data_IF_323287516435
#
_entry.id   IF_323287516435
#
_cell.length_a   1.000
_cell.length_b   1.000
_cell.length_c   1.000
_cell.angle_alpha   90.00
_cell.angle_beta   90.00
_cell.angle_gamma   90.00
#
_symmetry.space_group_name_H-M   'P 1'
#
loop_
_entity.id
_entity.type
_entity.pdbx_description
1 polymer ?
#
# COMPACT_ATOMS: atom_id res chain seq x y z
N UNK A 1 24.16 -19.19 -1.28
CA UNK A 1 23.58 -17.95 -2.23
C UNK A 1 23.01 -16.99 -0.54
N UNK A 2 23.78 -15.72 -0.40
CA UNK A 2 23.08 -14.99 0.47
C UNK A 2 21.54 -14.60 0.84
N UNK A 3 20.93 -14.18 1.54
CA UNK A 3 19.77 -14.21 1.68
C UNK A 3 19.68 -12.79 1.50
N UNK A 4 18.35 -12.14 0.77
CA UNK A 4 18.06 -11.30 0.24
C UNK A 4 17.35 -10.44 0.81
N UNK A 5 17.75 -8.62 1.53
CA UNK A 5 17.55 -7.79 2.47
C UNK A 5 15.68 -7.30 2.35
N UNK A 6 15.54 -7.09 3.01
CA UNK A 6 14.07 -6.55 2.88
C UNK A 6 13.86 -4.96 2.35
N UNK A 7 13.46 -4.80 1.16
CA UNK A 7 13.99 -3.59 0.30
C UNK A 7 13.43 -2.27 1.14
N UNK A 8 12.01 -2.70 1.57
CA UNK A 8 11.77 -1.49 2.46
C UNK A 8 12.51 -1.30 3.74
N UNK A 9 13.47 -1.88 4.25
CA UNK A 9 13.79 -1.69 5.19
C UNK A 9 15.45 -0.89 4.92
N UNK A 10 15.81 -1.15 3.67
CA UNK A 10 16.90 -0.88 3.36
C UNK A 10 17.20 0.11 2.39
N UNK A 11 15.36 1.49 2.77
CA UNK A 11 15.17 2.31 2.19
C UNK A 11 14.42 3.43 2.75
N UNK A 12 14.44 2.82 4.22
CA UNK A 12 14.26 3.85 5.54
C UNK A 12 14.94 4.31 6.06
N UNK A 13 14.54 5.97 5.76
CA UNK A 13 15.30 7.19 6.53
C UNK A 13 16.21 8.08 4.81
N UNK A 14 15.78 7.41 3.83
CA UNK A 14 16.45 7.79 2.74
C UNK A 14 15.18 7.96 1.76
N UNK A 15 14.47 7.10 1.21
CA UNK A 15 12.98 7.36 0.45
C UNK A 15 11.77 7.18 1.40
N UNK A 16 11.71 6.18 2.30
CA UNK A 16 10.61 5.76 2.73
C UNK A 16 10.37 6.07 4.26
N UNK A 17 9.22 6.49 5.43
CA UNK A 17 9.62 6.99 6.55
C UNK A 17 9.26 5.80 7.44
N UNK A 18 9.03 5.64 8.72
CA UNK A 18 8.48 4.90 9.27
C UNK A 18 7.08 4.70 9.39
N UNK A 19 6.67 3.29 9.56
CA UNK A 19 4.78 3.68 10.00
C UNK A 19 4.48 3.28 11.42
N UNK A 20 5.49 3.39 12.47
CA UNK A 20 4.94 4.23 13.69
C UNK A 20 5.88 5.26 13.59
N UNK A 21 5.46 7.16 14.09
CA UNK A 21 6.22 7.76 14.25
C UNK A 21 5.48 8.12 15.74
N UNK A 22 6.63 7.79 16.66
CA UNK A 22 6.32 8.66 18.07
C UNK A 22 7.69 8.30 18.53
N UNK A 23 7.73 8.83 19.85
CA UNK A 23 9.17 9.10 20.40
C UNK A 23 8.94 8.43 21.39
N UNK A 24 9.83 7.37 21.96
CA UNK A 24 9.65 6.55 23.58
C UNK A 24 10.75 7.00 24.20
N UNK A 25 10.54 7.52 25.57
CA UNK A 25 11.47 7.27 27.02
C UNK A 25 11.67 6.18 27.16
N UNK A 26 11.66 5.10 28.50
CA UNK A 26 11.49 4.31 29.25
C UNK A 26 10.30 3.34 28.76
N UNK A 27 9.23 3.42 28.65
CA UNK A 27 8.33 2.93 27.83
C UNK A 27 8.11 2.18 26.37
N UNK A 28 9.54 2.82 26.12
CA UNK A 28 9.33 1.95 24.35
C UNK A 28 8.87 0.78 24.32
N UNK A 29 9.48 -0.47 25.07
CA UNK A 29 8.88 -1.81 24.79
C UNK A 29 7.34 -1.80 24.94
N UNK A 30 6.68 -1.44 26.18
CA UNK A 30 5.15 -1.61 26.10
C UNK A 30 4.29 -0.84 24.74
N UNK A 31 4.75 0.07 24.87
CA UNK A 31 4.62 0.97 23.33
C UNK A 31 4.54 0.00 21.74
N UNK A 32 5.44 -0.30 22.20
CA UNK A 32 6.34 -1.52 20.76
C UNK A 32 4.93 -2.09 20.34
N UNK A 33 5.04 -3.42 21.53
CA UNK A 33 4.10 -4.31 21.78
C UNK A 33 2.85 -3.85 21.34
N UNK A 34 2.21 -2.84 22.46
CA UNK A 34 0.86 -1.82 21.88
C UNK A 34 0.47 -1.72 20.48
N UNK A 35 1.81 -1.08 19.81
CA UNK A 35 1.34 -1.11 18.57
C UNK A 35 1.56 -2.44 17.32
N UNK A 36 2.22 -3.50 17.69
CA UNK A 36 2.05 -4.47 17.29
C UNK A 36 0.85 -5.72 17.53
N UNK A 37 0.23 -5.56 18.99
CA UNK A 37 -1.15 -5.57 18.64
C UNK A 37 -2.21 -5.06 18.01
N UNK A 38 -2.07 -3.75 18.23
CA UNK A 38 -3.17 -2.89 16.81
C UNK A 38 -2.92 -3.40 15.88
N UNK A 39 -1.93 -3.36 15.24
CA UNK A 39 -2.13 -3.57 14.24
C UNK A 39 -2.39 -4.97 13.73
N UNK A 40 -2.46 -6.76 14.59
CA UNK A 40 -2.61 -7.62 14.62
C UNK A 40 -4.22 -7.67 14.38
N UNK A 41 -4.24 -6.60 15.30
CA UNK A 41 -6.40 -6.99 15.80
C UNK A 41 -6.67 -6.23 14.24
N UNK A 42 -6.06 -5.22 13.80
CA UNK A 42 -6.84 -4.37 13.07
C UNK A 42 -6.79 -5.35 11.57
N UNK A 43 -5.41 -6.02 11.59
CA UNK A 43 -5.39 -6.98 10.50
C UNK A 43 -6.65 -7.92 10.18
N UNK A 44 -6.81 -8.48 10.95
CA UNK A 44 -7.59 -9.55 11.13
C UNK A 44 -8.90 -9.47 11.62
N UNK A 45 -9.42 -8.04 11.83
CA UNK A 45 -10.74 -7.62 12.10
C UNK A 45 -11.16 -6.60 10.52
N UNK A 46 -9.88 -6.40 9.99
CA UNK A 46 -10.61 -5.87 8.40
C UNK A 46 -9.78 -6.66 6.98
N UNK A 47 -9.50 -7.58 7.46
CA UNK A 47 -9.02 -8.97 6.53
C UNK A 47 -9.93 -8.24 4.85
N UNK A 48 -11.40 -8.14 5.25
CA UNK A 48 -12.15 -7.48 4.01
C UNK A 48 -11.62 -6.41 3.30
N UNK A 49 -11.48 -5.69 3.96
CA UNK A 49 -11.08 -4.42 3.34
C UNK A 49 -9.52 -4.23 2.29
N UNK A 50 -9.21 -5.19 2.16
CA UNK A 50 -7.53 -4.64 1.67
C UNK A 50 -6.62 -3.66 2.26
N UNK A 51 -6.30 -3.79 3.33
CA UNK A 51 -5.54 -2.68 4.05
C UNK A 51 -4.11 -3.15 3.42
N UNK A 52 -3.86 -1.66 3.22
CA UNK A 52 -2.56 -1.65 2.19
C UNK A 52 -1.39 -1.58 3.48
N UNK A 53 -1.23 -0.27 4.58
CA UNK A 53 -0.39 0.06 6.00
C UNK A 53 -1.33 0.18 6.75
N UNK A 54 -0.95 0.30 7.92
CA UNK A 54 -1.17 0.64 9.26
C UNK A 54 -0.17 1.90 9.68
N UNK A 55 -0.26 3.22 9.54
CA UNK A 55 0.62 4.50 10.28
C UNK A 55 -0.26 4.03 11.36
N UNK A 56 0.80 3.99 12.71
CA UNK A 56 0.91 4.93 13.95
C UNK A 56 1.36 6.31 14.25
N UNK A 57 0.65 7.19 14.59
CA UNK A 57 1.39 7.93 15.55
C UNK A 57 0.85 8.73 17.17
N UNK A 58 1.55 8.91 17.94
CA UNK A 58 1.62 8.78 18.93
C UNK A 58 2.11 10.11 19.93
N UNK A 59 1.08 10.78 20.38
CA UNK A 59 1.71 12.12 21.33
C UNK A 59 0.99 11.59 22.88
N UNK A 60 1.22 12.75 23.73
CA UNK A 60 1.35 12.52 25.13
C UNK A 60 -0.36 11.58 25.77
N UNK A 61 -1.01 12.37 24.69
CA UNK A 61 -2.33 11.51 25.37
C UNK A 61 -3.57 10.70 24.25
N UNK A 62 -2.87 10.93 22.84
CA UNK A 62 -3.79 10.48 21.80
C UNK A 62 -2.82 9.40 20.72
N UNK A 63 -3.65 8.29 20.87
CA UNK A 63 -2.98 7.68 19.57
C UNK A 63 -3.62 7.49 18.89
N UNK A 64 -3.15 7.96 17.49
CA UNK A 64 -3.44 8.43 15.62
C UNK A 64 -3.51 7.23 14.97
N UNK A 65 -4.26 6.72 14.88
CA UNK A 65 -4.35 5.28 13.66
C UNK A 65 -4.77 5.81 12.27
N UNK A 66 -3.64 5.99 11.39
CA UNK A 66 -3.98 6.23 9.89
C UNK A 66 -4.60 5.28 9.49
N UNK A 67 -5.76 4.66 8.67
CA UNK A 67 -5.20 3.10 8.24
C UNK A 67 -6.02 3.41 6.76
N UNK A 68 -4.72 2.70 5.64
CA UNK A 68 -4.92 2.80 4.30
C UNK A 68 -5.19 1.83 3.71
N UNK A 69 -6.66 1.87 3.00
CA UNK A 69 -7.18 0.72 2.26
C UNK A 69 -7.87 1.19 0.97
N UNK A 70 -7.88 -0.12 0.32
CA UNK A 70 -8.28 0.05 -1.27
C UNK A 70 -9.60 0.15 -0.77
N UNK A 71 -10.52 -0.04 0.28
CA UNK A 71 -11.98 -0.41 0.00
C UNK A 71 -12.43 0.37 1.25
N UNK A 72 -12.61 1.82 1.54
CA UNK A 72 -12.83 2.92 2.76
C UNK A 72 -14.22 2.28 2.93
N UNK A 73 -15.11 2.28 2.55
CA UNK A 73 -16.53 1.92 2.48
C UNK A 73 -16.60 0.60 3.15
N UNK A 74 -16.02 -0.62 3.31
CA UNK A 74 -16.11 -1.42 4.34
C UNK A 74 -15.74 -1.23 6.01
N UNK A 75 -14.52 -0.33 5.97
CA UNK A 75 -14.09 0.22 6.93
C UNK A 75 -15.13 1.32 7.87
N UNK A 76 -15.77 2.46 6.99
CA UNK A 76 -16.67 3.08 7.48
C UNK A 76 -17.79 2.15 8.04
N UNK A 77 -18.54 1.52 7.51
CA UNK A 77 -19.16 0.84 7.39
C UNK A 77 -20.63 2.03 7.12
N UNK A 78 -21.80 1.96 7.45
CA UNK A 78 -23.13 2.45 7.07
C UNK A 78 -23.38 3.79 8.35
N UNK A 79 -23.16 4.79 7.73
CA UNK A 79 -22.99 6.09 8.74
C UNK A 79 -21.86 6.00 9.68
N UNK A 80 -20.90 5.49 9.42
CA UNK A 80 -19.85 5.41 10.53
C UNK A 80 -19.70 4.64 11.43
N UNK A 81 -20.80 3.65 11.57
CA UNK A 81 -21.00 2.46 12.62
C UNK A 81 -19.80 1.42 13.28
N UNK A 82 -19.17 1.37 11.97
CA UNK A 82 -17.95 0.25 11.80
C UNK A 82 -17.15 0.98 12.96
N UNK A 83 -16.80 2.30 12.60
CA UNK A 83 -15.58 3.17 12.61
C UNK A 83 -15.80 3.13 14.14
N UNK A 84 -16.69 3.68 15.03
CA UNK A 84 -16.72 3.91 15.95
C UNK A 84 -17.06 2.61 16.98
N UNK A 85 -17.65 1.86 16.81
CA UNK A 85 -17.28 0.26 17.23
C UNK A 85 -15.94 -0.12 17.00
N UNK A 86 -14.89 0.22 16.12
CA UNK A 86 -13.55 0.20 15.69
C UNK A 86 -12.84 0.53 17.25
N UNK A 87 -13.20 2.07 17.13
CA UNK A 87 -12.64 2.82 18.42
C UNK A 87 -12.84 2.70 19.16
N UNK A 88 -14.46 2.06 19.72
CA UNK A 88 -14.82 1.48 21.32
C UNK A 88 -13.88 0.46 21.39
N UNK A 89 -13.81 -0.67 20.77
CA UNK A 89 -13.18 -1.95 20.79
C UNK A 89 -11.82 -1.76 21.12
N UNK A 90 -10.80 -0.80 20.24
CA UNK A 90 -9.89 -0.74 20.97
C UNK A 90 -9.57 0.35 21.76
N UNK A 91 -10.60 1.05 22.47
CA UNK A 91 -10.31 1.66 23.32
C UNK A 91 -10.12 0.94 24.73
N UNK A 92 -10.84 -0.16 24.64
CA UNK A 92 -11.73 -0.96 25.63
C UNK A 92 -9.96 -1.97 26.05
N UNK A 93 -9.88 -2.63 25.03
CA UNK A 93 -8.57 -3.08 25.11
C UNK A 93 -7.31 -2.61 25.25
N UNK A 94 -6.83 -1.14 24.92
CA UNK A 94 -5.85 -0.35 25.43
C UNK A 94 -5.75 0.90 26.24
N UNK A 95 -7.26 0.86 26.72
CA UNK A 95 -7.48 2.06 27.58
C UNK A 95 -6.72 3.11 27.71
N UNK A 96 -6.52 3.77 26.30
CA UNK A 96 -5.77 5.39 25.83
C UNK A 96 -6.98 5.67 24.79
N UNK A 97 -7.19 6.86 24.84
CA UNK A 97 -7.78 8.06 23.43
C UNK A 97 -7.18 7.23 22.34
N UNK A 98 -8.00 7.01 21.55
CA UNK A 98 -7.83 6.43 20.14
C UNK A 98 -8.40 6.95 19.21
N UNK A 99 -7.88 7.95 18.10
CA UNK A 99 -8.48 8.46 16.69
C UNK A 99 -7.96 7.48 15.45
N UNK A 100 -8.98 7.10 14.74
CA UNK A 100 -9.11 6.53 13.33
C UNK A 100 -9.06 7.40 12.05
N UNK A 101 -8.30 7.18 11.41
CA UNK A 101 -8.12 7.87 10.60
C UNK A 101 -8.50 7.09 9.17
N UNK A 102 -9.25 7.25 7.98
CA UNK A 102 -9.33 6.38 7.00
C UNK A 102 -8.75 7.41 6.23
N UNK A 103 -7.37 6.43 4.63
CA UNK A 103 -6.97 6.67 3.60
C UNK A 103 -7.34 6.01 2.81
N UNK A 104 -7.86 6.20 1.55
CA UNK A 104 -8.31 5.47 0.58
C UNK A 104 -6.79 5.62 -0.21
N UNK A 105 -6.21 4.51 -0.44
CA UNK A 105 -5.47 4.26 -1.85
C UNK A 105 -6.53 4.05 -3.19
N UNK A 106 -5.93 5.19 -4.08
CA UNK A 106 -6.09 5.21 -5.37
C UNK A 106 -5.78 4.10 -6.60
N UNK A 107 -4.82 4.08 -6.31
CA UNK A 107 -4.08 3.16 -7.09
C UNK A 107 -3.44 1.72 -6.36
N UNK A 108 -4.88 0.50 -6.43
CA UNK A 108 -4.28 -0.61 -5.06
C UNK A 108 -3.47 -1.46 -6.14
N UNK A 109 -3.64 -1.02 -7.33
CA UNK A 109 -2.60 -2.29 -8.40
C UNK A 109 -0.83 -2.08 -8.23
N UNK A 110 -0.99 -0.67 -7.76
CA UNK A 110 0.59 -0.39 -6.97
C UNK A 110 1.41 -0.62 -5.37
N UNK A 111 0.27 -1.58 -4.97
CA UNK A 111 0.63 -1.72 -3.65
C UNK A 111 0.99 -3.34 -3.78
N UNK A 112 2.10 -3.59 -3.39
CA UNK A 112 2.43 -5.08 -2.87
C UNK A 112 1.77 -5.31 -1.91
N UNK A 113 1.35 -4.96 -1.20
CA UNK A 113 0.15 -5.75 0.15
C UNK A 113 -1.00 -5.96 -1.17
N UNK A 114 -2.02 -5.30 -1.12
CA UNK A 114 -2.76 -5.53 -1.57
C UNK A 114 -2.80 -6.59 -3.04
N UNK A 115 -1.78 -6.43 -3.97
CA UNK A 115 -1.66 -7.47 -4.59
C UNK A 115 -1.83 -8.82 -4.59
N UNK A 116 -0.43 -8.64 -3.30
CA UNK A 116 -0.12 -10.03 -2.60
C UNK A 116 -1.16 -11.29 -1.92
N UNK A 117 -1.98 -10.04 -1.40
CA UNK A 117 -3.76 -10.67 -0.65
C UNK A 117 -3.78 -10.65 -1.68
N UNK A 118 -4.18 -10.20 -2.90
CA UNK A 118 -5.80 -10.98 -4.20
C UNK A 118 -4.95 -12.03 -4.28
N UNK A 119 -3.58 -11.85 -5.24
CA UNK A 119 -3.08 -13.67 -5.24
C UNK A 119 -3.41 -14.35 -4.07
N UNK A 120 -3.29 -14.23 -2.79
CA UNK A 120 -3.39 -15.24 -2.31
C UNK A 120 -4.52 -15.93 -1.93
N UNK A 121 -5.65 -14.92 -2.16
CA UNK A 121 -7.08 -15.03 -2.24
C UNK A 121 -7.43 -15.81 -2.89
N UNK A 122 -6.51 -15.46 -4.65
CA UNK A 122 -7.04 -16.54 -5.84
C UNK A 122 -6.49 -17.90 -5.78
N UNK A 123 -5.42 -17.81 -4.93
CA UNK A 123 -4.96 -19.05 -4.92
C UNK A 123 -5.39 -20.48 -4.09
N UNK A 124 -5.94 -20.02 -2.83
CA UNK A 124 -7.29 -20.06 -1.72
C UNK A 124 -8.25 -20.69 -2.05
N UNK A 125 -8.83 -19.86 -3.38
CA UNK A 125 -9.86 -20.03 -4.13
C UNK A 125 -9.64 -21.13 -5.36
N UNK A 126 -8.78 -21.68 -5.24
CA UNK A 126 -8.03 -23.03 -6.45
C UNK A 126 -8.24 -22.40 -7.83
N UNK A 127 -7.67 -20.95 -7.72
CA UNK A 127 -7.07 -20.71 -8.98
C UNK A 127 -5.53 -21.31 -9.13
N UNK A 128 -5.58 -21.44 -10.85
CA UNK A 128 -4.15 -22.07 -10.43
C UNK A 128 -3.18 -20.61 -10.31
N UNK A 129 -1.88 -20.97 -9.30
CA UNK A 129 -1.42 -19.82 -9.41
C UNK A 129 -0.45 -19.29 -10.31
N UNK A 130 -0.07 -19.83 -11.26
CA UNK A 130 0.02 -19.35 -12.86
C UNK A 130 -0.85 -18.00 -13.44
N UNK A 131 -1.64 -18.43 -13.36
CA UNK A 131 -2.90 -17.87 -13.69
C UNK A 131 -3.22 -16.20 -13.29
N UNK A 132 -3.07 -16.58 -11.76
CA UNK A 132 -3.34 -15.41 -10.81
C UNK A 132 -2.29 -14.34 -10.94
N UNK A 133 -0.85 -15.33 -10.81
CA UNK A 133 0.47 -14.11 -10.90
C UNK A 133 0.36 -13.45 -12.24
N UNK A 134 0.00 -13.84 -13.74
CA UNK A 134 0.00 -13.46 -14.46
C UNK A 134 -1.21 -12.53 -14.91
N UNK A 135 -2.14 -12.48 -14.37
CA UNK A 135 -3.33 -11.43 -14.08
C UNK A 135 -2.77 -10.31 -13.05
N UNK A 136 -2.12 -10.37 -12.19
CA UNK A 136 -1.61 -10.03 -11.56
C UNK A 136 -0.12 -8.67 -11.64
N UNK A 137 0.23 -9.57 -13.04
CA UNK A 137 1.27 -8.97 -13.67
C UNK A 137 1.08 -7.95 -14.54
N UNK A 138 0.26 -8.40 -14.61
CA UNK A 138 -0.76 -7.49 -16.11
C UNK A 138 -1.43 -6.05 -15.83
N UNK A 139 -2.01 -6.36 -14.42
CA UNK A 139 -2.64 -5.08 -13.84
C UNK A 139 -2.07 -4.20 -13.30
N UNK A 140 -0.78 -5.19 -12.53
CA UNK A 140 0.07 -3.72 -12.21
C UNK A 140 0.72 -3.02 -13.43
N UNK A 141 1.27 -3.29 -14.05
CA UNK A 141 2.11 -3.26 -15.32
C UNK A 141 0.63 -1.85 -16.52
N UNK A 142 -0.32 -2.20 -16.33
CA UNK A 142 -1.45 -1.07 -16.85
C UNK A 142 -1.51 -0.20 -15.53
N UNK A 143 -1.48 -0.33 -14.20
CA UNK A 143 -1.55 0.92 -13.50
C UNK A 143 -0.39 1.26 -13.80
N UNK A 144 0.66 1.26 -14.32
CA UNK A 144 1.75 1.87 -14.68
C UNK A 144 2.91 1.99 -13.95
N UNK A 145 3.23 0.66 -13.20
CA UNK A 145 4.51 0.25 -12.57
C UNK A 145 5.50 0.18 -13.39
N UNK A 146 6.95 0.64 -13.17
CA UNK A 146 8.10 0.32 -14.21
C UNK A 146 8.57 -1.29 -14.05
N UNK A 147 7.92 -1.99 -12.94
CA UNK A 147 8.47 -3.30 -13.25
C UNK A 147 7.61 -4.15 -12.01
N UNK A 148 7.30 -5.30 -12.26
CA UNK A 148 7.17 -6.31 -10.91
C UNK A 148 7.65 -7.44 -10.87
N UNK A 149 7.88 -8.06 -9.88
CA UNK A 149 8.24 -9.10 -9.44
C UNK A 149 7.29 -10.22 -8.39
N UNK A 150 7.63 -11.30 -8.92
CA UNK A 150 6.35 -12.68 -8.14
C UNK A 150 7.09 -13.47 -7.70
N UNK A 151 7.26 -13.86 -6.25
CA UNK A 151 7.40 -15.29 -6.30
C UNK A 151 6.83 -15.68 -5.19
N UNK A 152 6.71 -17.24 -5.83
CA UNK A 152 5.66 -18.11 -4.68
C UNK A 152 6.86 -19.54 -4.95
N UNK A 153 6.49 -19.69 -2.98
CA UNK A 153 6.91 -20.69 -2.61
C UNK A 153 6.20 -21.91 -2.07
N UNK A 154 6.63 -23.50 -1.72
CA UNK A 154 6.19 -24.42 -1.43
C UNK A 154 5.61 -25.41 -1.98
N UNK A 155 4.28 -26.03 -1.84
CA UNK A 155 4.11 -27.07 -2.86
C UNK A 155 2.45 -27.03 -3.85
N UNK A 156 3.73 -26.30 -5.19
CA UNK A 156 2.96 -25.50 -5.85
C UNK A 156 2.09 -27.05 -6.37
N UNK A 157 0.68 -26.83 -7.11
CA UNK A 157 -0.33 -27.40 -7.44
C UNK A 157 -0.49 -29.11 -6.53
N UNK A 158 -0.07 -29.34 -5.44
CA UNK A 158 -0.25 -30.07 -4.18
C UNK A 158 1.44 -30.54 -4.67
N UNK A 159 2.16 -30.88 -5.39
CA UNK A 159 3.16 -31.43 -5.54
C UNK A 159 3.71 -31.63 -4.05
N UNK A 160 4.62 -33.18 -3.70
CA UNK A 160 5.52 -33.37 -2.97
C UNK A 160 6.65 -32.64 -1.66
N UNK A 161 7.13 -32.81 -3.10
CA UNK A 161 8.20 -31.42 -3.07
C UNK A 161 8.19 -30.27 -3.31
N UNK A 162 8.50 -29.27 -2.18
CA UNK A 162 8.21 -27.88 -2.50
C UNK A 162 9.20 -27.09 -3.72
N UNK A 163 8.80 -26.45 -4.07
CA UNK A 163 9.16 -25.44 -4.94
C UNK A 163 8.97 -23.99 -5.38
N UNK A 164 10.29 -23.14 -5.39
CA UNK A 164 10.08 -21.95 -5.64
C UNK A 164 10.26 -21.52 -6.65
N UNK A 165 9.08 -20.99 -7.91
CA UNK A 165 9.01 -20.38 -8.81
C UNK A 165 8.73 -18.69 -8.84
N UNK A 166 9.24 -18.23 -9.87
CA UNK A 166 9.45 -16.87 -9.87
C UNK A 166 9.20 -15.91 -11.43
N UNK A 167 8.20 -15.23 -11.63
CA UNK A 167 7.45 -14.04 -12.07
C UNK A 167 8.35 -12.65 -12.41
N UNK A 168 8.50 -12.47 -13.28
CA UNK A 168 9.15 -11.19 -13.36
C UNK A 168 8.80 -10.23 -14.92
N UNK A 169 8.33 -8.81 -14.42
CA UNK A 169 8.15 -8.19 -15.33
C UNK A 169 8.60 -7.00 -15.35
N UNK A 170 9.53 -6.27 -16.34
CA UNK A 170 9.92 -4.95 -16.19
C UNK A 170 10.83 -5.01 -15.58
N UNK A 171 11.75 -3.25 -15.09
CA UNK A 171 12.66 -2.83 -14.08
C UNK A 171 12.29 -3.47 -12.50
N UNK A 172 13.30 -4.02 -11.84
CA UNK A 172 12.64 -3.95 -10.54
C UNK A 172 14.46 -3.56 -10.09
N UNK A 173 15.25 -2.26 -10.19
CA UNK A 173 16.35 -2.38 -9.14
C UNK A 173 16.98 -2.49 -7.76
N UNK A 174 17.18 -3.59 -7.40
CA UNK A 174 17.04 -3.54 -5.86
C UNK A 174 18.51 -3.12 -5.44
N UNK A 175 19.31 -3.17 -5.78
CA UNK A 175 20.48 -2.20 -5.55
C UNK A 175 20.40 -0.85 -5.56
N UNK A 176 19.39 -0.27 -6.08
CA UNK A 176 19.43 0.92 -5.89
C UNK A 176 18.31 2.08 -4.70
N UNK A 177 18.44 3.00 -4.06
CA UNK A 177 18.35 3.19 -3.36
C UNK A 177 17.51 4.27 -3.42
N UNK A 178 17.75 5.22 -4.49
CA UNK A 178 16.52 6.50 -5.00
C UNK A 178 15.16 5.63 -5.43
N UNK A 179 14.97 4.37 -5.94
CA UNK A 179 14.31 3.21 -6.47
C UNK A 179 12.75 3.00 -5.75
N UNK A 180 12.12 3.43 -5.67
CA UNK A 180 10.70 3.19 -4.68
C UNK A 180 10.11 2.28 -4.90
N UNK A 181 10.33 0.84 -4.58
CA UNK A 181 9.68 -0.36 -4.89
C UNK A 181 9.02 -1.15 -2.88
N UNK A 182 7.86 -1.28 -3.10
CA UNK A 182 7.21 -1.50 -2.27
C UNK A 182 7.17 -3.17 -2.43
N UNK A 183 7.05 -3.97 -1.49
CA UNK A 183 7.40 -5.17 -0.87
C UNK A 183 6.17 -5.75 -0.06
N UNK A 184 6.02 -6.92 -0.29
CA UNK A 184 5.00 -7.49 0.12
C UNK A 184 5.45 -9.04 0.59
N UNK A 185 5.51 -9.91 1.71
CA UNK A 185 5.28 -11.05 1.92
C UNK A 185 3.87 -11.86 2.71
N UNK A 186 3.11 -12.58 2.18
CA UNK A 186 1.80 -12.70 2.18
C UNK A 186 1.66 -14.28 2.28
N UNK A 187 1.02 -14.94 2.62
CA UNK A 187 0.59 -16.74 2.64
C UNK A 187 -0.01 -16.75 2.32
N UNK A 188 -0.39 -18.20 1.58
CA UNK A 188 -1.93 -18.26 1.06
C UNK A 188 -2.09 -19.79 1.62
N UNK A 189 -3.08 -19.84 2.64
CA UNK A 189 -3.37 -21.62 3.43
C UNK A 189 -4.41 -22.47 2.27
N UNK A 190 -3.33 -23.35 1.57
CA UNK A 190 -3.94 -24.84 1.00
C UNK A 190 -4.79 -25.96 1.67
N UNK A 191 -4.77 -26.63 0.74
CA UNK A 191 -5.15 -27.84 1.34
C UNK A 191 -3.60 -28.18 1.69
N UNK A 192 -2.97 -28.13 0.86
CA UNK A 192 -2.07 -29.39 1.41
C UNK A 192 -0.45 -28.40 2.31
N UNK A 193 -1.09 -27.46 2.46
CA UNK A 193 -0.11 -26.39 3.07
C UNK A 193 -0.09 -24.89 2.63
N UNK A 194 0.90 -24.55 2.99
CA UNK A 194 0.94 -22.61 3.15
C UNK A 194 1.91 -22.53 2.04
N UNK A 195 1.60 -21.60 0.94
CA UNK A 195 2.80 -21.08 0.22
C UNK A 195 2.80 -19.69 0.62
N UNK A 196 4.07 -19.13 0.60
CA UNK A 196 4.39 -18.40 0.56
C UNK A 196 4.57 -17.50 -0.59
N UNK A 197 4.32 -16.47 -0.76
CA UNK A 197 4.36 -15.00 -1.64
C UNK A 197 4.75 -14.17 -1.18
N UNK A 198 5.91 -13.95 -2.13
CA UNK A 198 6.67 -12.43 -2.09
C UNK A 198 6.21 -11.51 -3.21
N UNK A 199 5.97 -9.94 -3.52
CA UNK A 199 5.45 -9.42 -4.37
C UNK A 199 6.58 -7.86 -3.73
N UNK A 200 7.64 -7.73 -5.30
CA UNK A 200 8.03 -6.29 -5.26
C UNK A 200 7.61 -5.72 -6.68
N UNK A 201 7.04 -4.31 -6.03
CA UNK A 201 6.73 -3.74 -7.07
C UNK A 201 7.65 -1.95 -7.18
N UNK A 202 8.26 -1.75 -8.42
CA UNK A 202 8.76 -0.59 -8.30
C UNK A 202 7.86 0.50 -9.06
N UNK A 203 7.59 1.41 -8.74
CA UNK A 203 6.88 2.53 -9.05
C UNK A 203 7.69 3.60 -9.98
N UNK A 204 9.05 3.12 -9.67
CA UNK A 204 9.77 4.67 -10.35
C UNK A 204 11.07 4.65 -9.35
N UNK A 205 11.74 5.56 -9.60
CA UNK A 205 12.87 6.29 -9.47
C UNK A 205 12.39 7.76 -8.50
N UNK A 206 12.87 8.19 -7.71
CA UNK A 206 12.37 9.32 -6.54
C UNK A 206 13.87 10.37 -6.81
N UNK A 207 13.71 11.30 -7.05
CA UNK A 207 15.34 12.35 -7.30
C UNK A 207 14.80 13.35 -6.32
N UNK A 208 15.72 13.98 -5.53
CA UNK A 208 15.52 15.14 -4.77
C UNK A 208 15.26 14.26 -3.15
N UNK A 209 15.30 15.37 -2.55
CA UNK A 209 14.98 15.47 -0.60
C UNK A 209 13.09 15.11 -0.95
N UNK A 210 12.83 14.07 -0.21
CA UNK A 210 11.10 13.50 -0.13
C UNK A 210 11.24 13.96 1.31
N UNK A 211 10.09 14.29 1.58
CA UNK A 211 9.46 14.31 2.87
C UNK A 211 9.26 13.18 3.33
N UNK A 212 9.51 12.56 4.65
CA UNK A 212 9.46 11.39 5.08
C UNK A 212 8.63 11.06 6.33
N UNK A 213 7.94 12.49 6.53
CA UNK A 213 6.64 12.71 7.49
C UNK A 213 5.55 11.65 6.87
N UNK A 214 4.52 10.46 7.90
CA UNK A 214 3.65 10.55 6.38
C UNK A 214 2.67 11.68 6.43
N UNK A 215 2.79 11.96 5.29
CA UNK A 215 1.91 13.08 4.40
C UNK A 215 0.77 12.34 3.78
N UNK A 216 -0.50 12.14 4.57
CA UNK A 216 -1.86 11.60 3.83
C UNK A 216 -2.39 13.42 3.41
N UNK A 217 -2.27 14.07 3.57
CA UNK A 217 -2.46 15.13 2.40
C UNK A 217 -2.41 14.63 0.98
N UNK A 218 -3.65 14.51 0.20
CA UNK A 218 -3.91 14.46 -1.07
C UNK A 218 -2.82 15.37 -1.71
N UNK A 219 -2.07 14.24 -2.36
CA UNK A 219 -1.37 15.04 -3.18
C UNK A 219 -2.14 15.88 -4.29
N UNK A 220 -2.00 16.95 -4.08
CA UNK A 220 -2.87 18.53 -4.60
C UNK A 220 -2.16 18.03 -6.12
N UNK A 221 -3.01 17.27 -7.12
CA UNK A 221 -2.47 17.88 -9.12
C UNK A 221 -1.29 18.31 -8.96
N UNK A 222 0.00 18.18 -9.20
CA UNK A 222 1.05 18.91 -10.14
C UNK A 222 0.26 18.22 -11.41
N UNK A 223 -0.65 18.64 -11.95
CA UNK A 223 -1.11 18.73 -13.11
C UNK A 223 -0.56 20.03 -13.67
N UNK A 224 0.50 20.04 -14.13
CA UNK A 224 1.09 20.91 -15.05
C UNK A 224 -0.28 21.89 -15.70
N UNK A 225 -0.35 23.16 -15.48
CA UNK A 225 -0.87 24.75 -16.43
C UNK A 225 0.38 24.62 -16.88
N UNK A 226 0.18 23.80 -18.23
CA UNK A 226 0.90 24.50 -19.75
C UNK A 226 0.11 25.88 -19.71
N UNK A 227 0.27 26.84 -19.65
CA UNK A 227 -0.40 27.81 -20.23
C UNK A 227 -0.41 28.03 -21.55
N UNK A 228 -1.33 27.79 -22.09
CA UNK A 228 -2.23 27.97 -23.23
C UNK A 228 -2.42 29.57 -23.33
N UNK A 229 -1.18 30.64 -24.22
CA UNK A 229 -1.52 31.69 -24.60
C UNK A 229 -2.23 31.87 -25.52
N UNK A 230 -3.48 32.54 -25.45
CA UNK A 230 -4.60 32.44 -25.92
C UNK A 230 -3.74 34.22 -26.95
N UNK A 231 -3.59 33.94 -27.68
CA UNK A 231 -3.06 35.13 -28.64
C UNK A 231 -4.73 35.81 -28.89
N UNK A 232 -5.16 37.05 -28.68
CA UNK A 232 -5.80 37.84 -28.92
C UNK A 232 -6.48 38.00 -30.21
N UNK A 233 -7.46 37.12 -30.58
CA UNK A 233 -8.04 38.02 -32.20
C UNK A 233 -8.43 38.97 -31.95
N UNK A 234 -7.93 40.14 -32.97
CA UNK A 234 -8.28 41.08 -32.81
C UNK A 234 -9.64 41.05 -34.09
N UNK A 235 -10.86 41.72 -33.24
CA UNK A 235 -12.44 41.95 -34.12
C UNK A 235 -12.59 43.29 -34.76
N UNK A 236 -11.99 43.01 -36.45
CA UNK A 236 -12.44 43.96 -37.27
C UNK A 236 -13.85 43.96 -37.12
N UNK A 237 -14.28 45.13 -36.77
CA UNK A 237 -15.87 45.96 -37.07
C UNK A 237 -15.56 45.72 -38.38
N UNK A 238 -16.51 45.81 -39.41
CA UNK A 238 -17.16 46.06 -40.40
C UNK A 238 -18.42 46.75 -40.24
N UNK A 239 -18.50 47.92 -39.92
CA UNK A 239 -19.63 48.95 -40.74
C UNK A 239 -20.23 48.70 -42.44
N UNK A 240 -21.15 48.19 -42.46
CA UNK A 240 -21.51 48.72 -43.75
C UNK A 240 -23.29 49.06 -43.06
N UNK A 241 -22.85 50.59 -43.54
CA UNK A 241 -24.30 50.92 -43.94
C UNK A 241 -24.89 51.27 -45.52
N UNK A 242 -25.22 50.23 -45.85
CA UNK A 242 -26.60 51.10 -47.00
C UNK A 242 -27.79 50.35 -47.35
N UNK A 243 -28.58 51.02 -47.64
CA UNK A 243 -30.16 50.87 -48.05
C UNK A 243 -31.02 49.62 -48.01
#
# INVERSE_FOLDING_TARGET
MGQKVNPISNRLGIIRGWDSNWFGGKDFGDNLVEDQKIRKYLNERLAKASVSKIVIERTLKLVTITICTARPGIVIGKQGADVDKLKEELKNIFKKDIQINIFEVRKPELDATIVGSNIARQVEGKIAYRRAIKMAIQNTMRAGAEGIKVQISGRLNGAEIARKEMFKEGRTPLHTFRADIDYCQTEALTKVGLLGIKVWICRGEVYGKRDLAPNFTQEKQQGGRQGGERRGGRNRRRNNNNR
#
